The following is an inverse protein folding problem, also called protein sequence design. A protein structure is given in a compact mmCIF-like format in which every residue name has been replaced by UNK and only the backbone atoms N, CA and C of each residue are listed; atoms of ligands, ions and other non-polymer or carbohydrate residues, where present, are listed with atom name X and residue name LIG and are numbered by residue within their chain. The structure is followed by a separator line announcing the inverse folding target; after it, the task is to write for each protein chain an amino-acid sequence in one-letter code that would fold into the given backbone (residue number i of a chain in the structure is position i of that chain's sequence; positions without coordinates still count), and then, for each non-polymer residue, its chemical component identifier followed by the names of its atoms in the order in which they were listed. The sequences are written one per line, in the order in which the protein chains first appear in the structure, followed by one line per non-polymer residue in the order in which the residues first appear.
data_IF_266783603074
#
_entry.id   IF_266783603074
#
_cell.length_a   1.000
_cell.length_b   1.000
_cell.length_c   1.000
_cell.angle_alpha   90.00
_cell.angle_beta   90.00
_cell.angle_gamma   90.00
#
_symmetry.space_group_name_H-M   'P 1'
#
loop_
_entity.id
_entity.type
_entity.pdbx_description
1 polymer ?
2 branched ?
3 non-polymer ?
4 water ?
#
# COMPACT_ATOMS: atom_id res chain seq x y z
N UNK A 4 -12.24 -24.96 4.76
CA UNK A 4 -11.79 -23.59 5.14
C UNK A 4 -10.31 -23.36 4.85
N UNK A 5 -9.98 -22.11 4.52
CA UNK A 5 -8.62 -21.72 4.22
C UNK A 5 -8.32 -20.37 4.86
N UNK A 6 -7.12 -20.21 5.42
CA UNK A 6 -6.73 -18.95 6.06
C UNK A 6 -6.96 -17.75 5.14
N UNK A 7 -6.58 -17.89 3.87
CA UNK A 7 -6.75 -16.82 2.90
C UNK A 7 -7.50 -17.25 1.65
N UNK A 8 -8.17 -16.30 0.98
CA UNK A 8 -8.94 -16.60 -0.24
C UNK A 8 -7.99 -16.97 -1.37
N UNK A 9 -8.54 -17.61 -2.40
CA UNK A 9 -7.75 -18.00 -3.56
C UNK A 9 -7.04 -16.79 -4.14
N UNK A 10 -5.78 -16.99 -4.51
CA UNK A 10 -4.95 -15.95 -5.11
C UNK A 10 -4.44 -14.88 -4.15
N UNK A 11 -4.78 -14.99 -2.87
CA UNK A 11 -4.29 -14.03 -1.90
C UNK A 11 -3.00 -14.57 -1.29
N UNK A 12 -2.28 -13.71 -0.59
CA UNK A 12 -1.02 -14.07 0.05
C UNK A 12 -1.13 -13.91 1.57
N UNK A 13 -0.62 -14.90 2.30
CA UNK A 13 -0.66 -14.88 3.76
C UNK A 13 0.67 -14.44 4.35
N UNK A 14 0.60 -13.58 5.36
CA UNK A 14 1.78 -13.14 6.09
C UNK A 14 1.34 -12.61 7.45
N UNK A 15 1.87 -13.23 8.51
CA UNK A 15 1.56 -12.85 9.89
C UNK A 15 0.10 -12.57 10.24
N UNK A 16 -0.77 -13.55 10.01
CA UNK A 16 -2.17 -13.40 10.35
C UNK A 16 -3.03 -12.55 9.45
N UNK A 17 -2.47 -12.06 8.35
CA UNK A 17 -3.24 -11.24 7.43
C UNK A 17 -3.10 -11.78 6.01
N UNK A 18 -4.10 -11.46 5.19
CA UNK A 18 -4.11 -11.87 3.79
C UNK A 18 -3.97 -10.63 2.94
N UNK A 19 -3.17 -10.74 1.89
CA UNK A 19 -2.93 -9.63 0.99
C UNK A 19 -3.31 -9.99 -0.43
N UNK A 20 -3.98 -9.06 -1.10
CA UNK A 20 -4.37 -9.28 -2.49
C UNK A 20 -3.51 -8.39 -3.36
N UNK A 21 -2.67 -8.99 -4.20
CA UNK A 21 -1.84 -8.22 -5.12
C UNK A 21 -2.64 -8.22 -6.42
N UNK A 22 -3.17 -7.07 -6.81
CA UNK A 22 -3.99 -7.01 -8.01
C UNK A 22 -3.22 -7.34 -9.28
N UNK A 23 -3.96 -7.77 -10.30
CA UNK A 23 -3.40 -8.09 -11.60
C UNK A 23 -3.99 -7.13 -12.62
N UNK A 24 -4.71 -6.13 -12.11
CA UNK A 24 -5.32 -5.09 -12.93
C UNK A 24 -4.98 -3.76 -12.24
N UNK A 25 -5.25 -2.65 -12.92
CA UNK A 25 -4.91 -1.33 -12.39
C UNK A 25 -6.08 -0.40 -12.12
N UNK A 26 -5.91 0.49 -11.14
CA UNK A 26 -6.91 1.48 -10.73
C UNK A 26 -6.21 2.72 -10.18
N UNK A 27 -6.92 3.85 -10.15
CA UNK A 27 -6.30 5.03 -9.55
C UNK A 27 -6.40 4.79 -8.04
N UNK A 28 -5.81 5.66 -7.25
CA UNK A 28 -5.81 5.46 -5.81
C UNK A 28 -7.19 5.40 -5.15
N UNK A 29 -8.07 6.33 -5.48
CA UNK A 29 -9.40 6.32 -4.87
C UNK A 29 -10.20 5.08 -5.23
N UNK A 30 -10.09 4.63 -6.47
CA UNK A 30 -10.81 3.43 -6.89
C UNK A 30 -10.19 2.17 -6.28
N UNK A 31 -8.91 2.25 -5.91
CA UNK A 31 -8.24 1.12 -5.28
C UNK A 31 -8.82 0.97 -3.87
N UNK A 32 -9.08 2.10 -3.21
CA UNK A 32 -9.67 2.06 -1.88
C UNK A 32 -11.02 1.33 -1.96
N UNK A 33 -11.81 1.70 -2.96
CA UNK A 33 -13.12 1.09 -3.14
C UNK A 33 -13.03 -0.40 -3.48
N UNK A 34 -12.09 -0.76 -4.34
CA UNK A 34 -11.92 -2.15 -4.73
C UNK A 34 -11.67 -3.02 -3.50
N UNK A 35 -10.86 -2.52 -2.58
CA UNK A 35 -10.56 -3.29 -1.38
C UNK A 35 -11.77 -3.39 -0.48
N UNK A 36 -12.51 -2.30 -0.33
CA UNK A 36 -13.71 -2.34 0.52
C UNK A 36 -14.72 -3.34 -0.03
N UNK A 37 -14.79 -3.45 -1.36
CA UNK A 37 -15.72 -4.36 -2.01
C UNK A 37 -15.44 -5.83 -1.71
N UNK A 38 -14.22 -6.14 -1.30
CA UNK A 38 -13.87 -7.52 -0.97
C UNK A 38 -13.59 -7.68 0.52
N UNK A 39 -14.17 -6.79 1.32
CA UNK A 39 -14.01 -6.83 2.76
C UNK A 39 -12.62 -6.54 3.28
N UNK A 40 -11.86 -5.74 2.54
CA UNK A 40 -10.49 -5.41 2.92
C UNK A 40 -10.23 -3.91 2.89
N UNK A 41 -8.96 -3.55 3.03
CA UNK A 41 -8.56 -2.15 3.02
C UNK A 41 -7.26 -1.99 2.23
N UNK A 42 -7.13 -0.88 1.50
CA UNK A 42 -5.91 -0.61 0.74
C UNK A 42 -4.82 -0.65 1.81
N UNK A 43 -3.85 -1.53 1.62
CA UNK A 43 -2.83 -1.80 2.62
C UNK A 43 -2.23 -0.70 3.48
N UNK A 44 -2.39 -0.90 4.79
CA UNK A 44 -1.87 -0.01 5.81
C UNK A 44 -0.79 -0.84 6.51
N UNK A 45 0.45 -0.40 6.40
CA UNK A 45 1.57 -1.12 7.00
C UNK A 45 1.67 -0.73 8.47
N UNK A 46 1.39 -1.69 9.35
CA UNK A 46 1.42 -1.45 10.79
C UNK A 46 2.71 -1.87 11.48
N UNK A 47 3.61 -2.51 10.75
CA UNK A 47 4.88 -2.93 11.32
C UNK A 47 6.01 -2.98 10.30
N UNK A 48 7.24 -3.05 10.81
CA UNK A 48 8.44 -3.09 9.98
C UNK A 48 8.61 -4.41 9.23
N UNK A 49 8.26 -5.52 9.87
CA UNK A 49 8.39 -6.82 9.22
C UNK A 49 7.47 -6.89 8.01
N UNK A 50 6.32 -6.23 8.12
CA UNK A 50 5.33 -6.20 7.05
C UNK A 50 5.86 -5.44 5.84
N UNK A 51 6.52 -4.31 6.10
CA UNK A 51 7.08 -3.49 5.03
C UNK A 51 8.11 -4.25 4.20
N UNK A 52 9.03 -4.94 4.87
CA UNK A 52 10.07 -5.69 4.17
C UNK A 52 9.46 -6.78 3.30
N UNK A 53 8.44 -7.44 3.83
CA UNK A 53 7.77 -8.50 3.10
C UNK A 53 7.06 -7.98 1.86
N UNK A 54 6.30 -6.90 2.02
CA UNK A 54 5.58 -6.33 0.90
C UNK A 54 6.49 -5.73 -0.16
N UNK A 55 7.55 -5.05 0.27
CA UNK A 55 8.48 -4.43 -0.66
C UNK A 55 9.15 -5.47 -1.56
N UNK A 56 9.45 -6.63 -0.99
CA UNK A 56 10.08 -7.70 -1.75
C UNK A 56 9.14 -8.23 -2.82
N UNK A 57 7.88 -8.47 -2.46
CA UNK A 57 6.91 -8.98 -3.42
C UNK A 57 6.67 -7.96 -4.54
N UNK A 58 6.53 -6.69 -4.16
CA UNK A 58 6.29 -5.63 -5.12
C UNK A 58 7.48 -5.44 -6.07
N UNK A 59 8.69 -5.47 -5.51
CA UNK A 59 9.89 -5.30 -6.32
C UNK A 59 9.99 -6.42 -7.36
N UNK A 60 9.71 -7.65 -6.93
CA UNK A 60 9.78 -8.79 -7.84
C UNK A 60 8.70 -8.70 -8.91
N UNK A 61 7.52 -8.21 -8.54
CA UNK A 61 6.42 -8.09 -9.50
C UNK A 61 6.78 -7.05 -10.56
N UNK A 62 7.72 -6.17 -10.22
CA UNK A 62 8.17 -5.12 -11.11
C UNK A 62 6.97 -4.30 -11.59
N UNK A 63 6.07 -3.99 -10.65
CA UNK A 63 4.88 -3.21 -10.94
C UNK A 63 4.73 -2.07 -9.94
N UNK A 64 4.33 -0.90 -10.42
CA UNK A 64 4.11 0.24 -9.53
C UNK A 64 2.80 -0.12 -8.83
N UNK A 65 2.80 -0.07 -7.50
CA UNK A 65 1.65 -0.51 -6.72
C UNK A 65 1.25 0.42 -5.58
N UNK A 66 -0.03 0.80 -5.55
CA UNK A 66 -0.54 1.69 -4.50
C UNK A 66 -0.60 1.05 -3.12
N UNK A 67 -0.40 1.89 -2.11
CA UNK A 67 -0.55 1.48 -0.72
C UNK A 67 -1.53 2.50 -0.13
N UNK A 68 -2.10 2.20 1.03
CA UNK A 68 -3.07 3.11 1.63
C UNK A 68 -2.48 4.26 2.41
N UNK A 69 -1.70 5.10 1.74
CA UNK A 69 -1.04 6.23 2.37
C UNK A 69 -1.13 7.45 1.45
N UNK A 70 -1.44 8.60 2.03
CA UNK A 70 -1.57 9.83 1.24
C UNK A 70 -1.35 11.10 2.06
N UNK A 71 -1.05 12.19 1.37
CA UNK A 71 -0.90 13.48 2.04
C UNK A 71 -1.87 14.47 1.38
N UNK A 72 -3.00 13.93 0.93
CA UNK A 72 -4.06 14.69 0.28
C UNK A 72 -4.67 15.78 1.16
N UNK A 73 -4.96 15.44 2.41
CA UNK A 73 -5.57 16.39 3.33
C UNK A 73 -4.66 17.54 3.73
N UNK A 74 -3.38 17.25 3.91
CA UNK A 74 -2.41 18.28 4.29
C UNK A 74 -1.06 17.95 3.67
N UNK A 75 -0.68 18.70 2.64
CA UNK A 75 0.59 18.46 1.96
C UNK A 75 1.75 18.28 2.92
N UNK A 76 2.47 17.17 2.79
CA UNK A 76 3.61 16.91 3.64
C UNK A 76 3.33 16.02 4.83
N UNK A 77 2.07 15.95 5.25
CA UNK A 77 1.70 15.10 6.37
C UNK A 77 1.06 13.84 5.81
N UNK A 78 1.81 12.74 5.83
CA UNK A 78 1.33 11.47 5.30
C UNK A 78 0.52 10.69 6.32
N UNK A 79 -0.68 10.30 5.91
CA UNK A 79 -1.60 9.57 6.78
C UNK A 79 -2.13 8.30 6.12
N UNK A 80 -2.28 7.25 6.90
CA UNK A 80 -2.81 6.00 6.37
C UNK A 80 -4.33 6.15 6.23
N UNK A 81 -4.93 5.32 5.38
CA UNK A 81 -6.37 5.40 5.14
C UNK A 81 -7.26 5.05 6.33
N UNK A 82 -6.68 4.47 7.37
CA UNK A 82 -7.46 4.13 8.55
C UNK A 82 -7.47 5.33 9.49
N UNK A 83 -6.77 6.39 9.08
CA UNK A 83 -6.72 7.60 9.89
C UNK A 83 -5.42 7.72 10.68
N UNK A 84 -4.67 6.63 10.73
CA UNK A 84 -3.41 6.58 11.46
C UNK A 84 -2.32 7.42 10.78
N UNK A 85 -1.45 8.06 11.58
CA UNK A 85 -0.37 8.89 11.06
C UNK A 85 0.88 8.09 10.70
N UNK A 86 1.66 8.57 9.74
CA UNK A 86 2.89 7.89 9.35
C UNK A 86 3.91 8.13 10.46
N UNK A 87 4.63 7.08 10.85
CA UNK A 87 5.63 7.19 11.91
C UNK A 87 7.01 7.58 11.38
N UNK A 88 7.83 8.23 12.22
CA UNK A 88 9.18 8.66 11.85
C UNK A 88 10.08 7.49 11.45
N UNK A 89 9.84 6.33 12.06
CA UNK A 89 10.64 5.13 11.78
C UNK A 89 10.31 4.52 10.42
N UNK A 90 9.13 4.84 9.89
CA UNK A 90 8.70 4.33 8.59
C UNK A 90 9.14 5.24 7.46
N UNK A 91 9.60 6.44 7.80
CA UNK A 91 10.04 7.41 6.81
C UNK A 91 11.33 7.02 6.11
N UNK A 92 12.01 6.01 6.64
CA UNK A 92 13.26 5.53 6.04
C UNK A 92 12.98 4.75 4.75
N UNK A 93 11.70 4.46 4.50
CA UNK A 93 11.33 3.68 3.32
C UNK A 93 11.14 4.42 1.99
N UNK A 94 11.13 5.75 2.02
CA UNK A 94 10.98 6.51 0.78
C UNK A 94 12.23 6.36 -0.10
N UNK A 95 12.06 6.34 -1.42
CA UNK A 95 13.21 6.24 -2.31
C UNK A 95 13.99 7.55 -2.19
N UNK A 96 15.22 7.57 -2.70
CA UNK A 96 16.03 8.78 -2.63
C UNK A 96 15.36 9.90 -3.40
N UNK A 97 15.26 11.07 -2.78
CA UNK A 97 14.63 12.21 -3.42
C UNK A 97 13.13 12.26 -3.23
N UNK A 98 12.58 11.29 -2.51
CA UNK A 98 11.14 11.24 -2.26
C UNK A 98 10.82 11.49 -0.79
N UNK A 99 9.62 12.01 -0.50
CA UNK A 99 8.59 12.38 -1.47
C UNK A 99 8.88 13.78 -2.01
N UNK A 100 8.74 13.97 -3.32
CA UNK A 100 9.05 15.27 -3.92
C UNK A 100 7.86 16.08 -4.43
N UNK A 101 6.67 15.51 -4.34
CA UNK A 101 5.44 16.18 -4.76
C UNK A 101 5.52 16.82 -6.15
N UNK A 102 6.36 16.27 -7.02
CA UNK A 102 6.52 16.84 -8.36
C UNK A 102 5.22 16.79 -9.16
N UNK A 103 4.68 17.97 -9.47
CA UNK A 103 3.45 18.03 -10.22
C UNK A 103 2.24 17.67 -9.38
N UNK A 104 2.41 17.75 -8.06
CA UNK A 104 1.36 17.45 -7.09
C UNK A 104 1.10 15.95 -7.00
N UNK A 105 1.85 15.30 -6.10
CA UNK A 105 1.75 13.86 -5.89
C UNK A 105 1.33 13.62 -4.45
N UNK A 106 0.11 13.15 -4.26
CA UNK A 106 -0.40 12.94 -2.91
C UNK A 106 -0.71 11.51 -2.50
N UNK A 107 -0.33 10.54 -3.33
CA UNK A 107 -0.58 9.14 -3.00
C UNK A 107 0.73 8.35 -3.05
N UNK A 108 0.89 7.38 -2.14
CA UNK A 108 2.12 6.59 -2.08
C UNK A 108 2.03 5.23 -2.78
N UNK A 109 3.12 4.85 -3.43
CA UNK A 109 3.22 3.59 -4.17
C UNK A 109 4.53 2.88 -3.83
N UNK A 110 4.57 1.57 -4.06
CA UNK A 110 5.79 0.81 -3.87
C UNK A 110 6.46 0.99 -5.21
N UNK A 111 7.71 1.43 -5.19
CA UNK A 111 8.48 1.66 -6.40
C UNK A 111 9.89 1.11 -6.21
N UNK A 112 10.27 0.16 -7.05
CA UNK A 112 11.60 -0.42 -6.93
C UNK A 112 11.79 -1.01 -5.56
N UNK A 113 12.78 -0.51 -4.82
CA UNK A 113 13.06 -1.03 -3.49
C UNK A 113 12.52 -0.16 -2.36
N UNK A 114 11.78 0.88 -2.71
CA UNK A 114 11.23 1.75 -1.68
C UNK A 114 9.88 2.34 -2.05
N UNK A 115 9.58 3.51 -1.49
CA UNK A 115 8.32 4.18 -1.76
C UNK A 115 8.50 5.45 -2.57
N UNK A 116 7.45 5.81 -3.30
CA UNK A 116 7.46 7.03 -4.08
C UNK A 116 6.08 7.64 -4.01
N UNK A 117 6.01 8.96 -4.07
CA UNK A 117 4.72 9.63 -4.09
C UNK A 117 4.46 9.92 -5.57
N UNK A 118 3.23 9.68 -6.01
CA UNK A 118 2.87 9.91 -7.41
C UNK A 118 1.47 10.50 -7.50
N UNK A 119 1.04 10.86 -8.71
CA UNK A 119 -0.29 11.43 -8.92
C UNK A 119 -1.39 10.41 -8.61
N UNK A 120 -2.31 10.80 -7.73
CA UNK A 120 -3.40 9.92 -7.33
C UNK A 120 -4.33 9.46 -8.44
N UNK A 121 -4.37 10.20 -9.55
CA UNK A 121 -5.26 9.84 -10.65
C UNK A 121 -4.64 8.82 -11.60
N UNK A 122 -3.40 8.44 -11.35
CA UNK A 122 -2.71 7.48 -12.21
C UNK A 122 -3.19 6.09 -11.83
N UNK A 123 -3.37 5.24 -12.84
CA UNK A 123 -3.80 3.88 -12.59
C UNK A 123 -2.57 3.03 -12.32
N UNK A 124 -2.60 2.28 -11.22
CA UNK A 124 -1.51 1.40 -10.85
C UNK A 124 -2.10 0.15 -10.24
N UNK A 125 -1.25 -0.83 -9.98
CA UNK A 125 -1.73 -2.04 -9.32
C UNK A 125 -1.93 -1.63 -7.87
N UNK A 126 -2.56 -2.48 -7.07
CA UNK A 126 -2.78 -2.15 -5.68
C UNK A 126 -2.77 -3.40 -4.83
N UNK A 127 -2.66 -3.20 -3.52
CA UNK A 127 -2.64 -4.30 -2.58
C UNK A 127 -3.69 -4.10 -1.49
N UNK A 128 -4.55 -5.10 -1.30
CA UNK A 128 -5.56 -5.04 -0.25
C UNK A 128 -5.07 -5.91 0.89
N UNK A 129 -5.54 -5.60 2.10
CA UNK A 129 -5.15 -6.35 3.28
C UNK A 129 -6.38 -6.60 4.15
N UNK A 130 -6.49 -7.82 4.66
CA UNK A 130 -7.57 -8.18 5.57
C UNK A 130 -7.03 -9.28 6.47
N UNK A 131 -7.67 -9.52 7.61
CA UNK A 131 -7.17 -10.54 8.51
C UNK A 131 -7.37 -11.95 7.96
N UNK A 132 -6.46 -12.85 8.32
CA UNK A 132 -6.53 -14.24 7.88
C UNK A 132 -7.38 -15.04 8.85
N UNK A 133 -8.18 -15.96 8.32
CA UNK A 133 -9.04 -16.79 9.15
C UNK A 133 -8.23 -17.92 9.76
N UNK A 134 -8.66 -18.41 10.92
CA UNK A 134 -7.96 -19.49 11.59
C UNK A 134 -8.85 -20.73 11.71
N UNK A 135 -8.44 -21.81 11.06
CA UNK A 135 -9.20 -23.06 11.11
C UNK A 135 -8.32 -24.23 11.51
X LIG B 1 7.33 7.59 -17.98
X LIG B 1 8.57 8.30 -18.53
X LIG B 1 9.74 7.31 -18.62
X LIG B 1 9.96 6.59 -17.29
X LIG B 1 8.64 5.96 -16.82
X LIG B 1 8.75 5.29 -15.46
X LIG B 1 6.93 6.60 -18.86
X LIG B 1 8.93 9.38 -17.68
X LIG B 1 10.93 8.01 -18.98
X LIG B 1 10.94 5.57 -17.45
X LIG B 1 7.62 6.98 -16.71
X LIG B 1 9.11 6.27 -14.46
X LIG B 2 9.01 5.75 -13.16
X LIG B 2 8.97 6.90 -12.15
X LIG B 2 10.35 7.56 -12.01
X LIG B 2 11.42 6.51 -11.74
X LIG B 2 11.38 5.43 -12.81
X LIG B 2 12.40 4.34 -12.51
X LIG B 2 8.54 6.41 -10.88
X LIG B 2 10.33 8.51 -10.93
X LIG B 2 12.70 7.13 -11.72
X LIG B 2 10.06 4.83 -12.85
X LIG B 2 11.85 3.03 -12.74
X LIG B 3 10.26 9.86 -11.28
X LIG B 3 10.54 10.72 -10.04
X LIG B 3 9.42 10.51 -9.01
X LIG B 3 8.08 10.84 -9.64
X LIG B 3 7.88 10.01 -10.92
X LIG B 3 6.61 10.38 -11.67
X LIG B 3 10.58 12.09 -10.41
X LIG B 3 9.64 11.33 -7.88
X LIG B 3 7.03 10.57 -8.72
X LIG B 3 8.99 10.21 -11.82
X LIG B 3 6.61 11.75 -12.04
X LIG B 4 12.37 2.03 -11.90
X LIG B 4 11.80 2.12 -10.47
X LIG B 4 12.53 3.18 -9.64
X LIG B 4 14.04 2.95 -9.69
X LIG B 4 14.51 2.95 -11.15
X LIG B 4 15.99 2.67 -11.30
X LIG B 4 11.91 0.86 -9.84
X LIG B 4 12.09 3.12 -8.29
X LIG B 4 14.70 3.98 -8.98
X LIG B 4 13.80 1.93 -11.91
X LIG B 4 16.62 2.51 -10.04
X LIG C 1 2.02 15.60 -1.83
X LIG D 1 7.63 11.37 -6.35
X LIG E 1 -0.92 18.13 -2.41
#
# INVERSE_FOLDING_TARGET
ERLCHPCPWEWTFFQGNCYFMSNSQRNWHDSITACKEVGAQLVVIKSAEEQNFLQLQSSRSNRFTWMGLSDLNQEGTWQWVDGSPLLPSFKQYWNRGEPNNVGEEDCAEFSGNGWNDDKCNLAKFWICKKSAASCSRDEEQFLSPAPATPNPPPA
MAN C1 C2 C3 C4 C5 C6 O1 O2 O3 O4 O5 O6
MAN C1 C2 C3 C4 C5 C6 O2 O3 O4 O5 O6
MAN C1 C2 C3 C4 C5 C6 O2 O3 O4 O5 O6
MAN C1 C2 C3 C4 C5 C6 O2 O3 O4 O5 O6
CA CA
CA CA
CA CA
#
